data_IF_921960511783
#
_entry.id   IF_921960511783
#
_cell.length_a   1.000
_cell.length_b   1.000
_cell.length_c   1.000
_cell.angle_alpha   90.00
_cell.angle_beta   90.00
_cell.angle_gamma   90.00
#
_symmetry.space_group_name_H-M   'P 1'
#
loop_
_entity.id
_entity.type
_entity.pdbx_description
1 polymer ?
#
# COMPACT_ATOMS: atom_id res chain seq x y z
N UNK A 1 3.87 -7.56 13.98
CA UNK A 1 3.65 -6.63 12.73
C UNK A 1 2.77 -5.41 13.52
N UNK A 2 2.28 -4.44 12.61
CA UNK A 2 1.38 -3.01 12.98
C UNK A 2 0.24 -3.06 12.34
N UNK A 3 -0.48 -2.85 13.59
CA UNK A 3 -2.34 -2.13 13.28
C UNK A 3 -2.22 -0.66 12.64
N UNK A 4 -2.90 -0.47 11.74
CA UNK A 4 -3.00 1.15 10.69
C UNK A 4 -4.07 0.77 9.90
N UNK A 5 -4.40 2.27 9.98
CA UNK A 5 -5.68 2.43 8.62
C UNK A 5 -5.33 2.19 7.15
N UNK A 6 -5.96 1.43 6.61
CA UNK A 6 -6.24 1.49 5.16
C UNK A 6 -7.07 1.91 3.72
N UNK A 7 -7.06 2.11 3.19
CA UNK A 7 -7.98 2.54 2.44
C UNK A 7 -7.87 1.40 1.61
N UNK A 8 -9.19 0.43 1.61
CA UNK A 8 -8.99 -0.94 0.91
C UNK A 8 -10.05 -0.96 -0.04
N UNK A 9 -9.78 -1.62 -1.60
CA UNK A 9 -10.91 -1.49 -2.55
C UNK A 9 -11.51 -2.98 -2.51
N UNK A 10 -12.86 -3.55 -1.88
CA UNK A 10 -13.02 -4.84 -1.71
C UNK A 10 -13.55 -5.41 -2.96
N UNK A 11 -13.72 -4.69 -4.22
CA UNK A 11 -14.68 -5.26 -5.44
C UNK A 11 -14.36 -3.96 -6.35
N UNK A 12 -14.49 -4.01 -7.72
CA UNK A 12 -14.64 -3.17 -8.97
C UNK A 12 -15.61 -2.43 -8.37
N UNK A 13 -15.60 -0.81 -8.90
CA UNK A 13 -16.55 0.14 -9.29
C UNK A 13 -16.98 0.55 -7.84
N UNK A 14 -16.95 -0.07 -6.33
CA UNK A 14 -17.47 0.50 -4.99
C UNK A 14 -15.99 1.54 -4.35
N UNK A 15 -16.55 2.23 -3.73
CA UNK A 15 -15.67 3.17 -2.88
C UNK A 15 -15.03 2.25 -2.01
N UNK A 16 -13.74 2.96 -1.97
CA UNK A 16 -12.62 2.48 -0.56
C UNK A 16 -13.82 2.07 0.30
N UNK A 17 -13.07 1.48 1.35
CA UNK A 17 -13.36 1.46 2.46
C UNK A 17 -12.41 2.01 3.56
N UNK A 18 -12.50 2.49 4.78
CA UNK A 18 -11.32 3.30 5.32
C UNK A 18 -11.26 1.78 6.94
N UNK A 19 -10.29 0.85 6.68
CA UNK A 19 -10.28 -0.31 7.19
C UNK A 19 -9.00 -0.10 8.41
N UNK A 20 -9.30 -1.34 9.56
CA UNK A 20 -7.60 -1.39 10.20
C UNK A 20 -7.48 -2.97 9.45
N UNK A 21 -6.23 -2.48 8.91
CA UNK A 21 -5.23 -3.79 8.21
C UNK A 21 -4.06 -4.23 9.44
N UNK A 22 -3.88 -5.15 9.48
CA UNK A 22 -2.49 -5.59 9.76
C UNK A 22 -1.66 -5.70 8.46
N UNK A 23 -0.53 -5.15 9.18
CA UNK A 23 0.63 -5.05 8.15
C UNK A 23 1.96 -5.42 8.70
N UNK A 24 2.34 -7.10 8.03
CA UNK A 24 3.98 -7.77 8.61
C UNK A 24 4.83 -6.99 8.49
N UNK A 25 5.89 -7.49 9.86
CA UNK A 25 7.23 -6.81 9.77
C UNK A 25 7.89 -7.39 7.85
N UNK A 26 8.71 -6.52 8.07
CA UNK A 26 9.12 -6.60 6.26
C UNK A 26 10.21 -7.67 6.32
N UNK A 27 10.33 -8.27 5.48
CA UNK A 27 10.94 -9.85 5.33
C UNK A 27 12.65 -9.61 5.06
N UNK A 28 13.41 -10.77 4.73
CA UNK A 28 14.65 -10.15 4.25
C UNK A 28 14.63 -9.08 2.66
N UNK A 29 15.19 -8.69 2.26
CA UNK A 29 15.30 -7.61 1.47
C UNK A 29 14.06 -6.55 1.63
N UNK A 30 13.34 -6.67 2.27
CA UNK A 30 11.93 -5.67 2.51
C UNK A 30 12.07 -4.73 2.80
N UNK A 31 11.28 -3.53 2.69
CA UNK A 31 11.33 -1.92 3.83
C UNK A 31 10.09 -1.75 4.21
N UNK A 32 9.44 -1.53 4.85
CA UNK A 32 8.45 -1.07 5.87
C UNK A 32 8.59 0.71 5.94
N UNK A 33 7.36 0.95 5.09
CA UNK A 33 7.10 2.22 5.11
C UNK A 33 6.09 3.31 5.94
N UNK A 34 6.34 3.79 6.73
CA UNK A 34 5.21 4.55 7.34
C UNK A 34 4.87 6.08 5.94
N UNK A 35 3.69 6.19 5.14
CA UNK A 35 3.39 6.66 4.38
C UNK A 35 3.04 8.31 5.14
N UNK A 36 3.37 9.27 4.70
CA UNK A 36 2.77 10.75 5.45
C UNK A 36 2.31 11.22 4.63
N UNK A 37 2.34 11.26 2.62
CA UNK A 37 1.47 11.53 2.26
C UNK A 37 1.56 11.03 0.80
N UNK A 38 -0.11 10.69 0.33
CA UNK A 38 0.14 9.94 -1.29
C UNK A 38 -0.82 11.06 -1.96
N UNK A 39 -0.33 10.72 -2.88
CA UNK A 39 -1.19 11.15 -4.62
C UNK A 39 -2.24 10.26 -4.93
N UNK A 40 -3.49 10.47 -6.04
CA UNK A 40 -4.53 9.74 -6.25
C UNK A 40 -4.22 10.54 -7.82
N UNK A 41 -3.34 9.02 -8.81
CA UNK A 41 -3.67 9.27 -10.38
C UNK A 41 -4.41 8.77 -11.02
N UNK A 42 -4.69 8.70 -12.18
CA UNK A 42 -5.96 8.35 -12.96
C UNK A 42 -5.88 7.01 -13.14
N UNK A 43 -4.67 6.11 -12.78
CA UNK A 43 -4.44 4.73 -12.51
C UNK A 43 -4.76 3.99 -11.59
N UNK A 44 -4.86 4.91 -10.68
CA UNK A 44 -5.44 4.21 -9.18
C UNK A 44 -7.32 3.95 -9.73
N UNK A 45 -7.78 5.17 -10.52
CA UNK A 45 -8.83 4.95 -10.59
C UNK A 45 -9.56 3.80 -11.71
N UNK A 46 -8.68 3.76 -12.86
CA UNK A 46 -8.82 2.31 -13.84
C UNK A 46 -8.82 0.94 -13.19
N UNK A 47 -7.69 1.15 -12.10
CA UNK A 47 -7.60 -0.03 -11.67
C UNK A 47 -9.17 -0.50 -10.65
N UNK A 48 -9.67 0.61 -9.76
CA UNK A 48 -10.54 0.73 -9.18
C UNK A 48 -11.73 0.32 -10.06
N UNK A 49 -11.83 0.71 -11.31
CA UNK A 49 -12.80 0.49 -12.21
C UNK A 49 -12.98 -0.87 -12.98
N UNK A 50 -11.86 -1.62 -12.69
CA UNK A 50 -11.53 -2.98 -13.01
C UNK A 50 -10.89 -3.06 -13.89
N UNK A 51 -10.35 -1.72 -15.07
CA UNK A 51 -10.14 -1.38 -16.84
C UNK A 51 -8.55 -2.31 -16.68
N UNK A 52 -7.60 -2.36 -15.55
CA UNK A 52 -6.42 -3.39 -15.54
C UNK A 52 -7.16 -4.29 -15.16
N UNK A 53 -6.76 -5.21 -16.06
CA UNK A 53 -6.82 -6.70 -16.17
C UNK A 53 -6.33 -7.44 -14.87
N UNK A 54 -5.26 -7.56 -14.75
CA UNK A 54 -4.35 -8.16 -13.51
C UNK A 54 -4.78 -7.49 -12.06
N UNK A 55 -5.75 -6.59 -12.32
CA UNK A 55 -5.52 -5.98 -10.85
C UNK A 55 -6.65 -7.47 -9.87
N UNK A 56 -6.15 -7.43 -8.49
CA UNK A 56 -6.88 -8.33 -7.95
C UNK A 56 -7.47 -8.04 -6.88
N UNK A 57 -8.78 -8.48 -6.52
CA UNK A 57 -9.57 -7.57 -5.33
C UNK A 57 -9.27 -8.57 -4.04
N UNK A 58 -9.43 -8.11 -2.68
CA UNK A 58 -9.33 -7.21 -2.76
C UNK A 58 -7.67 -6.49 -2.89
N UNK A 59 -7.78 -4.79 -2.72
CA UNK A 59 -6.50 -4.52 -2.97
C UNK A 59 -6.39 -3.41 -2.31
N UNK A 60 -4.74 -2.88 -1.99
CA UNK A 60 -4.86 -0.94 -1.49
C UNK A 60 -3.78 -0.69 -2.60
N UNK A 61 -4.46 0.10 -3.05
CA UNK A 61 -4.05 0.90 -4.54
C UNK A 61 -3.20 2.20 -3.70
N UNK A 62 -3.08 3.37 -4.56
CA UNK A 62 -2.14 4.31 -4.65
C UNK A 62 -0.06 3.93 -4.99
N UNK A 63 0.26 4.29 -6.04
CA UNK A 63 1.86 3.99 -6.06
C UNK A 63 2.39 5.82 -6.46
N UNK A 64 1.91 6.93 -5.92
CA UNK A 64 2.47 8.19 -5.90
C UNK A 64 2.17 8.80 -4.19
N UNK A 65 3.57 8.90 -3.94
CA UNK A 65 3.49 8.79 -2.52
C UNK A 65 4.83 9.36 -1.70
N UNK A 66 4.86 9.63 -0.62
CA UNK A 66 6.22 9.87 0.12
C UNK A 66 5.79 9.33 1.82
N UNK A 67 7.21 8.89 2.37
CA UNK A 67 7.20 8.22 3.50
C UNK A 67 8.20 8.41 4.32
N UNK A 68 8.07 7.91 5.54
CA UNK A 68 9.42 7.85 6.08
C UNK A 68 9.94 6.43 6.68
N UNK A 69 10.77 5.85 6.44
CA UNK A 69 11.48 4.33 6.81
C UNK A 69 11.01 4.31 8.14
N UNK A 70 10.19 2.97 8.74
CA UNK A 70 9.97 2.72 9.56
C UNK A 70 10.62 1.38 10.24
N UNK A 71 11.04 0.42 9.25
CA UNK A 71 12.19 -1.02 9.41
C UNK A 71 12.56 -1.47 8.63
N UNK A 72 13.50 -1.61 8.25
CA UNK A 72 14.07 -2.65 7.47
C UNK A 72 14.51 -4.32 7.53
N UNK A 73 14.41 -5.08 6.60
CA UNK A 73 14.40 -6.03 6.74
C UNK A 73 16.16 -6.65 6.60
N UNK A 74 16.42 -7.70 7.02
CA UNK A 74 17.87 -8.03 6.54
C UNK A 74 18.27 -8.34 5.26
N UNK A 75 19.14 -7.80 4.97
CA UNK A 75 20.15 -7.39 3.80
C UNK A 75 19.97 -6.17 3.31
N UNK A 76 19.01 -5.33 3.98
CA UNK A 76 18.75 -4.23 3.32
C UNK A 76 20.26 -3.35 3.69
N UNK A 77 20.87 -2.22 2.96
CA UNK A 77 21.48 -1.70 3.60
C UNK A 77 21.74 -0.20 2.69
N UNK A 78 21.01 -0.06 2.04
CA UNK A 78 20.62 1.20 1.05
C UNK A 78 20.09 2.19 2.11
N UNK A 79 18.98 1.67 2.82
CA UNK A 79 18.39 2.96 3.55
C UNK A 79 18.15 2.04 5.51
N UNK A 80 17.82 3.22 5.93
CA UNK A 80 17.57 3.20 7.18
C UNK A 80 16.51 3.65 8.34
N UNK A 81 15.90 3.23 9.32
CA UNK A 81 14.43 3.96 9.74
C UNK A 81 15.41 5.33 10.01
#
# INVERSE_FOLDING_TARGET
>A
AIKCKAAVAWEPHKPMSIEEIEVAPPKDHEVRIKMVASGICRTDDHMLEGLIANTKFPVIVGHEGAGIVESVGRGVTTVKP
#
